data_IF_329932944815
#
_entry.id   IF_329932944815
#
_cell.length_a   1.000
_cell.length_b   1.000
_cell.length_c   1.000
_cell.angle_alpha   90.00
_cell.angle_beta   90.00
_cell.angle_gamma   90.00
#
_symmetry.space_group_name_H-M   'P 1'
#
loop_
_entity.id
_entity.type
_entity.pdbx_description
1 polymer ?
#
# COMPACT_ATOMS: atom_id res chain seq x y z
N UNK A 1 6.01 8.87 -29.53
CA UNK A 1 4.84 8.84 -27.93
C UNK A 1 5.96 9.48 -26.85
N UNK A 2 5.93 10.33 -26.37
CA UNK A 2 6.74 10.93 -25.16
C UNK A 2 6.07 10.13 -24.32
N UNK A 3 5.75 9.35 -23.61
CA UNK A 3 5.87 9.07 -22.12
C UNK A 3 6.36 9.80 -20.97
N UNK A 4 5.38 10.78 -20.95
CA UNK A 4 5.66 11.68 -19.88
C UNK A 4 6.13 11.20 -18.68
N UNK A 5 7.25 11.35 -17.45
CA UNK A 5 7.92 10.85 -16.60
C UNK A 5 6.20 10.95 -15.66
N UNK A 6 5.92 10.14 -14.97
CA UNK A 6 4.97 10.14 -14.23
C UNK A 6 5.88 10.73 -12.98
N UNK A 7 5.69 11.85 -12.51
CA UNK A 7 6.11 12.36 -10.88
C UNK A 7 5.66 11.51 -9.86
N UNK A 8 6.38 11.14 -9.14
CA UNK A 8 6.18 10.64 -7.60
C UNK A 8 5.42 10.96 -6.99
N UNK A 9 4.29 9.62 -6.58
CA UNK A 9 3.23 9.96 -5.75
C UNK A 9 3.30 9.97 -4.72
N UNK A 10 2.68 12.02 -4.58
CA UNK A 10 2.82 12.35 -2.78
C UNK A 10 1.48 11.92 -1.69
N UNK A 11 2.17 11.77 -0.70
CA UNK A 11 0.71 12.07 0.20
C UNK A 11 -0.64 12.27 0.50
N UNK A 12 -1.04 13.63 0.02
CA UNK A 12 -2.07 14.50 -0.93
C UNK A 12 -2.25 13.70 -1.87
N UNK A 13 -1.71 13.03 -2.88
CA UNK A 13 -2.55 12.42 -4.45
C UNK A 13 -2.90 10.99 -3.84
N UNK A 14 -2.20 9.71 -3.12
CA UNK A 14 -2.47 9.55 -2.72
C UNK A 14 -3.59 8.98 -2.03
N UNK A 15 -3.80 9.94 -1.16
CA UNK A 15 -5.30 10.28 -0.30
C UNK A 15 -6.52 10.61 -1.19
N UNK A 16 -6.24 11.11 -2.06
CA UNK A 16 -7.18 11.92 -3.45
C UNK A 16 -7.23 10.36 -4.02
N UNK A 17 -6.46 9.60 -4.33
CA UNK A 17 -7.12 8.26 -4.92
C UNK A 17 -7.79 7.44 -4.18
N UNK A 18 -6.98 7.55 -3.19
CA UNK A 18 -8.04 6.36 -1.69
C UNK A 18 -9.64 6.42 -1.88
N UNK A 19 -9.76 7.98 -1.80
CA UNK A 19 -11.04 8.30 -1.24
C UNK A 19 -11.83 7.97 -2.50
N UNK A 20 -11.45 7.37 -3.59
CA UNK A 20 -12.22 6.74 -4.89
C UNK A 20 -12.15 5.24 -4.91
N UNK A 21 -11.39 4.72 -4.13
CA UNK A 21 -11.31 3.06 -3.84
C UNK A 21 -12.72 2.40 -3.40
N UNK A 22 -14.08 3.38 -2.33
CA UNK A 22 -14.61 2.83 -1.94
C UNK A 22 -14.72 1.67 -1.25
N UNK A 23 -13.32 1.20 -0.75
CA UNK A 23 -13.22 0.81 0.43
C UNK A 23 -12.66 1.04 1.57
N UNK A 24 -13.33 0.57 3.10
CA UNK A 24 -12.54 1.00 4.48
C UNK A 24 -11.41 1.42 3.99
N UNK A 25 -10.67 3.26 4.85
CA UNK A 25 -9.30 3.17 5.05
C UNK A 25 -8.98 3.20 5.92
N UNK A 26 -8.23 2.58 6.99
CA UNK A 26 -7.62 2.34 7.99
C UNK A 26 -6.48 3.81 8.02
N UNK A 27 -5.99 4.21 9.14
CA UNK A 27 -4.27 4.39 9.31
C UNK A 27 -3.36 3.76 8.60
N UNK A 28 -2.52 5.16 7.46
CA UNK A 28 -1.50 4.10 7.03
C UNK A 28 -0.78 3.52 7.96
N UNK A 29 -0.11 2.76 7.04
CA UNK A 29 1.39 1.92 7.52
C UNK A 29 2.47 2.79 8.08
N UNK A 30 3.14 2.44 8.76
CA UNK A 30 4.44 3.12 9.18
C UNK A 30 5.98 2.71 8.67
N UNK A 31 6.44 3.87 8.10
CA UNK A 31 7.64 3.51 7.70
C UNK A 31 8.30 1.77 8.20
N UNK A 32 8.71 1.80 9.60
CA UNK A 32 8.44 0.69 10.60
C UNK A 32 7.84 -0.82 10.06
N UNK A 33 6.69 -0.72 9.79
CA UNK A 33 5.47 -1.73 9.58
C UNK A 33 5.46 -2.00 8.14
N UNK A 34 6.45 -1.22 6.97
CA UNK A 34 6.21 -1.51 5.66
C UNK A 34 7.97 -2.16 5.81
N UNK A 35 8.93 -2.08 6.18
CA UNK A 35 9.97 -2.31 6.87
C UNK A 35 9.69 -3.82 7.08
N UNK A 36 8.86 -4.27 7.96
CA UNK A 36 8.80 -5.44 8.41
C UNK A 36 8.05 -6.11 7.95
N UNK A 37 6.85 -5.68 6.92
CA UNK A 37 6.00 -6.89 5.88
C UNK A 37 7.32 -7.02 5.14
N UNK A 38 7.78 -6.16 4.56
CA UNK A 38 9.18 -6.50 3.39
C UNK A 38 10.04 -7.37 3.77
N UNK A 39 10.73 -7.39 4.90
CA UNK A 39 11.44 -8.22 5.38
C UNK A 39 10.74 -9.70 5.88
N UNK A 40 9.24 -9.83 6.24
CA UNK A 40 8.88 -11.21 6.28
C UNK A 40 8.54 -11.92 5.09
N UNK A 41 8.47 -11.24 4.17
CA UNK A 41 8.25 -11.63 2.91
C UNK A 41 9.18 -11.70 1.71
N UNK A 42 9.96 -11.21 2.17
CA UNK A 42 11.42 -11.32 1.04
C UNK A 42 10.88 -10.02 -0.47
N UNK A 43 10.21 -9.26 -0.30
CA UNK A 43 9.91 -8.00 -1.21
C UNK A 43 10.23 -7.04 -1.17
N UNK A 44 9.97 -6.18 -2.09
CA UNK A 44 9.98 -4.69 -1.81
C UNK A 44 8.97 -3.83 -2.30
N UNK A 45 8.36 -3.17 -1.49
CA UNK A 45 7.02 -1.95 -2.07
C UNK A 45 8.45 -1.14 -3.34
N UNK A 46 6.92 -0.95 -4.32
CA UNK A 46 7.54 0.11 -4.93
C UNK A 46 7.39 1.67 -3.99
N UNK A 47 8.19 2.45 -4.35
CA UNK A 47 8.03 3.89 -3.81
C UNK A 47 6.90 4.35 -3.69
N UNK A 48 5.94 4.72 -5.03
CA UNK A 48 4.70 4.68 -4.84
C UNK A 48 3.51 4.19 -4.03
N UNK A 49 3.84 3.12 -4.16
CA UNK A 49 3.26 2.01 -3.14
C UNK A 49 3.26 2.29 -1.35
N UNK A 50 4.78 2.29 -1.29
CA UNK A 50 4.86 2.87 0.13
C UNK A 50 3.99 4.35 0.36
N UNK A 51 4.21 5.23 -0.33
CA UNK A 51 3.96 6.23 -0.04
C UNK A 51 2.23 5.93 -0.37
N UNK A 52 1.29 5.24 -1.17
CA UNK A 52 0.14 4.92 -1.03
C UNK A 52 -0.28 4.12 0.23
N UNK A 53 -0.09 3.23 0.78
CA UNK A 53 -0.12 2.71 2.43
C UNK A 53 0.24 3.38 3.62
N UNK A 54 1.38 4.64 3.29
CA UNK A 54 1.67 5.56 4.57
C UNK A 54 0.31 6.47 4.13
N UNK A 55 -0.11 6.67 3.56
CA UNK A 55 -1.31 7.67 3.71
C UNK A 55 -2.78 7.23 4.27
N UNK A 56 -2.98 5.79 4.00
CA UNK A 56 -4.03 5.22 4.51
C UNK A 56 -4.07 3.74 3.89
N UNK A 57 -4.57 2.22 5.07
CA UNK A 57 -4.39 1.38 5.04
C UNK A 57 -5.57 0.88 4.27
N UNK A 58 -6.09 0.47 3.04
CA UNK A 58 -6.95 0.41 2.19
C UNK A 58 -7.41 -1.19 2.84
N UNK A 59 -8.90 -1.52 3.42
CA UNK A 59 -9.31 -3.09 3.78
C UNK A 59 -10.37 -3.55 2.81
N UNK A 60 -10.46 -4.67 3.13
CA UNK A 60 -11.70 -5.79 1.73
C UNK A 60 -11.23 -6.62 1.09
N UNK A 61 -12.03 -7.19 0.22
CA UNK A 61 -11.93 -8.36 -0.36
C UNK A 61 -10.56 -8.13 -1.68
N UNK A 62 -10.63 -6.49 -2.35
CA UNK A 62 -9.57 -6.08 -2.74
C UNK A 62 -8.51 -6.12 -2.41
N UNK A 63 -8.26 -5.73 -1.34
CA UNK A 63 -7.12 -5.06 -0.51
C UNK A 63 -6.21 -6.56 0.03
N UNK A 64 -4.61 -6.76 0.56
CA UNK A 64 -4.46 -7.58 1.41
C UNK A 64 -4.61 -6.37 2.93
N UNK A 65 -4.64 -7.55 3.72
CA UNK A 65 -4.96 -6.49 5.50
C UNK A 65 -3.13 -6.52 5.76
N UNK A 66 -2.31 -6.07 4.96
CA UNK A 66 -0.41 -5.75 5.62
C UNK A 66 -0.74 -5.82 7.16
N UNK A 67 -1.45 -5.03 7.58
CA UNK A 67 -1.43 -5.13 9.38
C UNK A 67 -1.40 -6.28 10.42
N UNK A 68 -2.63 -6.96 9.99
CA UNK A 68 -3.24 -8.19 10.48
C UNK A 68 -3.63 -9.03 9.74
N UNK A 69 -3.33 -9.86 8.94
CA UNK A 69 -3.55 -10.60 7.62
C UNK A 69 -2.38 -11.73 8.53
N UNK A 70 -2.97 -13.06 8.14
CA UNK A 70 -2.18 -13.74 8.40
C UNK A 70 -1.46 -14.32 7.26
N UNK A 71 -0.01 -14.87 7.24
CA UNK A 71 0.85 -15.38 6.33
C UNK A 71 0.57 -16.05 5.64
N UNK A 72 -0.64 -17.15 5.90
CA UNK A 72 -1.48 -17.73 4.97
C UNK A 72 -1.75 -16.84 4.17
N UNK A 73 -2.50 -16.18 4.38
CA UNK A 73 -3.87 -15.23 3.62
C UNK A 73 -2.35 -14.32 2.58
N UNK A 74 -1.47 -13.97 3.12
CA UNK A 74 -1.02 -12.64 2.60
C UNK A 74 0.02 -13.40 1.64
N UNK A 75 0.47 -14.23 1.87
CA UNK A 75 1.14 -15.27 0.87
C UNK A 75 0.94 -15.79 -0.46
N UNK A 76 -0.60 -16.21 -0.40
CA UNK A 76 -1.33 -16.40 -1.09
C UNK A 76 -1.64 -15.10 -2.22
N UNK A 77 -1.46 -13.62 -1.83
CA UNK A 77 -1.51 -12.28 -2.97
C UNK A 77 0.01 -11.96 -3.49
N UNK A 78 1.03 -12.43 -2.96
CA UNK A 78 2.05 -12.13 -3.43
C UNK A 78 2.34 -12.41 -4.81
#
# INVERSE_FOLDING_TARGET
MSRTPSSPLTLEAARGLQRMLGAAIEPGLTAEELDDVEARFGFRFAADHRVFLSAGLPLGDGWPDWRHGSDEDLRGRL
#
